data_IF_045228749531
#
_entry.id   IF_045228749531
#
_cell.length_a   1.000
_cell.length_b   1.000
_cell.length_c   1.000
_cell.angle_alpha   90.00
_cell.angle_beta   90.00
_cell.angle_gamma   90.00
#
_symmetry.space_group_name_H-M   'P 1'
#
loop_
_entity.id
_entity.type
_entity.pdbx_description
1 polymer ?
#
# COMPACT_ATOMS: atom_id res chain seq x y z
N UNK A 1 33.04 28.67 -1.32
CA UNK A 1 33.32 26.93 -1.01
C UNK A 1 31.80 26.21 -0.80
N UNK A 2 30.71 27.04 -0.48
CA UNK A 2 29.50 26.97 -0.77
C UNK A 2 28.76 25.93 -2.04
N UNK A 3 29.14 26.89 -3.30
CA UNK A 3 28.69 26.59 -4.33
C UNK A 3 28.82 25.18 -5.04
N UNK A 4 30.17 24.66 -4.41
CA UNK A 4 30.06 23.05 -4.43
C UNK A 4 29.60 22.17 -4.11
N UNK A 5 29.36 22.42 -2.53
CA UNK A 5 28.28 21.56 -1.70
C UNK A 5 26.84 21.56 -2.21
N UNK A 6 26.35 22.82 -2.70
CA UNK A 6 25.37 22.54 -3.39
C UNK A 6 25.08 21.78 -4.67
N UNK A 7 26.01 21.96 -5.15
CA UNK A 7 25.98 21.63 -6.76
C UNK A 7 25.90 19.74 -6.80
N UNK A 8 26.95 19.31 -5.23
CA UNK A 8 27.46 17.92 -5.32
C UNK A 8 25.78 17.54 -4.46
N UNK A 9 25.45 18.08 -3.75
CA UNK A 9 24.13 17.82 -3.00
C UNK A 9 22.62 17.28 -3.95
N UNK A 10 22.53 18.53 -5.56
CA UNK A 10 21.66 18.24 -5.79
C UNK A 10 22.09 16.94 -6.88
N UNK A 11 23.05 16.70 -7.83
CA UNK A 11 23.53 15.60 -8.03
C UNK A 11 22.66 14.52 -7.50
N UNK A 12 23.66 14.35 -6.14
CA UNK A 12 22.86 13.29 -5.44
C UNK A 12 21.11 13.01 -4.95
N UNK A 13 20.89 14.01 -5.28
CA UNK A 13 19.33 13.30 -5.07
C UNK A 13 18.90 13.17 -6.66
N UNK A 14 19.19 13.91 -7.54
CA UNK A 14 19.05 13.32 -8.95
C UNK A 14 19.26 11.97 -8.75
N UNK A 15 20.37 10.88 -8.71
CA UNK A 15 20.75 9.77 -8.41
C UNK A 15 19.73 9.00 -7.82
N UNK A 16 18.72 9.10 -7.01
CA UNK A 16 18.20 8.54 -6.16
C UNK A 16 17.14 8.02 -7.13
N UNK A 17 16.81 8.57 -8.00
CA UNK A 17 15.81 8.77 -8.96
C UNK A 17 15.82 7.75 -9.67
N UNK A 18 15.84 6.32 -9.45
CA UNK A 18 16.15 4.54 -10.08
C UNK A 18 15.01 4.84 -11.06
N UNK A 19 14.98 3.88 -12.31
CA UNK A 19 13.56 3.59 -12.61
C UNK A 19 12.98 3.27 -12.21
N UNK A 20 11.92 3.73 -11.81
CA UNK A 20 10.80 3.36 -11.24
C UNK A 20 9.39 2.50 -11.61
N UNK A 21 9.67 2.38 -12.81
CA UNK A 21 8.75 1.91 -13.64
C UNK A 21 8.97 0.93 -14.90
N UNK A 22 9.51 -0.28 -14.41
CA UNK A 22 9.49 -1.58 -15.25
C UNK A 22 9.27 -2.89 -14.87
N UNK A 23 9.75 -2.96 -13.71
CA UNK A 23 9.59 -3.73 -13.24
C UNK A 23 8.33 -4.64 -13.00
N UNK A 24 7.95 -5.57 -13.98
CA UNK A 24 6.67 -6.33 -14.07
C UNK A 24 6.60 -7.14 -12.85
N UNK A 25 6.40 -6.44 -11.65
CA UNK A 25 5.30 -7.74 -11.08
C UNK A 25 3.94 -8.19 -11.55
N UNK A 26 4.06 -9.63 -11.22
CA UNK A 26 2.75 -10.36 -11.66
C UNK A 26 1.61 -9.20 -11.33
N UNK A 27 0.95 -9.17 -12.58
CA UNK A 27 -0.15 -7.95 -12.06
C UNK A 27 -1.37 -8.55 -11.11
N UNK A 28 -1.88 -7.69 -10.16
CA UNK A 28 -3.16 -8.74 -9.71
C UNK A 28 -4.24 -9.53 -10.66
N UNK A 29 -4.47 -10.39 -10.13
CA UNK A 29 -5.64 -11.14 -10.59
C UNK A 29 -7.46 -10.59 -10.37
N UNK A 30 -7.79 -10.92 -11.39
CA UNK A 30 -9.44 -10.20 -11.69
C UNK A 30 -9.94 -10.34 -10.38
N UNK A 31 -9.70 -12.02 -9.37
CA UNK A 31 -10.56 -12.04 -8.40
C UNK A 31 -9.48 -10.86 -6.91
N UNK A 32 -8.00 -10.97 -7.21
CA UNK A 32 -7.74 -10.12 -6.19
C UNK A 32 -8.04 -8.48 -5.91
N UNK A 33 -8.10 -8.19 -7.74
CA UNK A 33 -8.61 -6.89 -7.72
C UNK A 33 -10.36 -6.90 -6.92
N UNK A 34 -10.70 -7.72 -7.11
CA UNK A 34 -12.78 -7.71 -6.90
C UNK A 34 -12.85 -8.24 -5.08
N UNK A 35 -11.39 -8.94 -4.57
CA UNK A 35 -11.28 -8.63 -3.11
C UNK A 35 -11.16 -7.80 -2.20
N UNK A 36 -10.14 -6.76 -2.91
CA UNK A 36 -9.35 -5.29 -2.84
C UNK A 36 -10.82 -4.59 -2.81
N UNK A 37 -11.68 -4.56 -3.88
CA UNK A 37 -12.64 -3.57 -4.11
C UNK A 37 -13.82 -3.49 -3.55
N UNK A 38 -14.02 -5.13 -2.48
CA UNK A 38 -14.71 -5.49 -1.17
C UNK A 38 -14.54 -4.99 -0.07
N UNK A 39 -13.14 -5.09 -0.15
CA UNK A 39 -12.25 -4.81 1.49
C UNK A 39 -12.38 -2.83 1.81
N UNK A 40 -12.00 -2.30 0.23
CA UNK A 40 -12.46 -0.74 0.09
C UNK A 40 -13.70 -0.27 0.21
N UNK A 41 -14.66 -0.72 0.20
CA UNK A 41 -16.25 -0.98 -0.03
C UNK A 41 -16.50 -0.88 1.53
N UNK A 42 -16.13 -2.30 2.58
CA UNK A 42 -16.16 -2.30 4.15
C UNK A 42 -15.49 -1.29 4.63
N UNK A 43 -14.18 -0.70 3.66
CA UNK A 43 -13.35 0.92 4.90
C UNK A 43 -14.18 1.74 4.65
N UNK A 44 -15.32 1.68 3.76
CA UNK A 44 -16.23 2.94 3.90
C UNK A 44 -15.98 3.80 2.37
N UNK A 45 -15.32 2.98 1.13
CA UNK A 45 -14.88 3.80 0.45
C UNK A 45 -15.36 3.74 -0.94
N UNK A 46 -16.18 4.80 -1.53
CA UNK A 46 -17.04 4.55 -2.68
C UNK A 46 -16.92 5.78 -3.73
N UNK A 47 -16.54 5.15 -5.13
CA UNK A 47 -15.61 6.37 -6.23
C UNK A 47 -17.21 6.74 -6.72
N UNK A 48 -18.31 6.23 -6.82
CA UNK A 48 -19.14 6.62 -7.23
C UNK A 48 -20.05 7.43 -6.19
N UNK A 49 -19.65 7.70 -4.84
CA UNK A 49 -20.00 8.64 -3.90
C UNK A 49 -19.50 9.44 -3.39
N UNK A 50 -17.87 10.00 -4.44
CA UNK A 50 -16.86 10.52 -3.74
C UNK A 50 -17.26 11.59 -3.78
N UNK A 51 -16.68 13.08 -3.09
CA UNK A 51 -16.74 14.01 -3.00
C UNK A 51 -15.15 14.94 -3.05
N UNK A 52 -15.31 15.69 -4.70
CA UNK A 52 -13.87 15.77 -5.28
C UNK A 52 -13.33 16.77 -4.48
N UNK A 53 -13.89 17.58 -2.75
CA UNK A 53 -12.74 18.45 -2.06
C UNK A 53 -12.21 17.23 -1.10
N UNK A 54 -12.54 16.06 -0.91
CA UNK A 54 -12.18 15.41 0.42
C UNK A 54 -11.50 14.06 -0.30
N UNK A 55 -11.85 14.07 -1.13
CA UNK A 55 -11.61 12.39 -2.18
C UNK A 55 -9.88 11.81 -1.57
N UNK A 56 -9.02 12.51 -1.60
CA UNK A 56 -7.91 11.96 -1.76
C UNK A 56 -7.66 11.66 -0.19
N UNK A 57 -8.01 12.01 1.09
CA UNK A 57 -7.93 12.02 2.19
C UNK A 57 -8.92 10.74 2.19
N UNK A 58 -9.95 11.09 1.56
CA UNK A 58 -11.38 9.55 2.17
C UNK A 58 -10.13 8.52 1.76
N UNK A 59 -9.82 8.64 0.45
CA UNK A 59 -8.75 7.40 -0.52
C UNK A 59 -7.95 6.97 0.93
N UNK A 60 -6.99 7.53 1.43
CA UNK A 60 -5.95 7.18 2.05
C UNK A 60 -6.57 6.64 3.27
N UNK A 61 -7.43 7.61 4.05
CA UNK A 61 -8.14 6.45 5.16
C UNK A 61 -8.96 5.24 5.05
N UNK A 62 -9.51 4.88 3.84
CA UNK A 62 -9.71 3.61 3.34
C UNK A 62 -8.67 2.65 3.30
N UNK A 63 -7.72 3.27 2.49
CA UNK A 63 -6.28 2.13 2.49
C UNK A 63 -5.62 2.20 3.92
N UNK A 64 -5.57 2.96 4.33
CA UNK A 64 -5.09 2.57 5.91
C UNK A 64 -5.94 1.81 7.03
N UNK A 65 -7.35 1.76 6.93
CA UNK A 65 -8.18 0.57 7.30
C UNK A 65 -7.85 -0.41 6.46
N UNK A 66 -7.80 -0.46 5.49
CA UNK A 66 -7.71 -1.88 4.47
C UNK A 66 -6.22 -2.76 4.71
N UNK A 67 -5.39 -1.91 5.35
CA UNK A 67 -4.07 -2.52 5.50
C UNK A 67 -3.87 -2.55 7.37
N UNK A 68 -4.62 -2.11 7.97
CA UNK A 68 -4.97 -2.48 8.95
C UNK A 68 -5.28 -3.97 9.43
N UNK A 69 -6.33 -3.49 8.30
CA UNK A 69 -6.98 -5.08 8.41
C UNK A 69 -6.41 -6.16 7.62
N UNK A 70 -5.59 -6.21 7.13
CA UNK A 70 -4.58 -7.07 6.31
C UNK A 70 -3.42 -7.65 7.38
N UNK A 71 -2.93 -6.54 8.11
CA UNK A 71 -2.18 -7.28 9.01
C UNK A 71 -3.09 -7.92 10.35
N UNK A 72 -4.01 -7.46 10.63
CA UNK A 72 -4.63 -8.44 11.66
C UNK A 72 -5.00 -9.83 10.89
N UNK A 73 -5.57 -9.95 9.67
CA UNK A 73 -5.94 -11.25 9.09
C UNK A 73 -4.32 -12.16 9.52
N UNK A 74 -3.43 -11.52 9.09
CA UNK A 74 -1.75 -12.29 8.99
C UNK A 74 -1.73 -12.93 10.23
N UNK A 75 -1.92 -11.70 11.02
CA UNK A 75 -1.10 -11.94 12.86
C UNK A 75 -2.28 -13.36 13.00
N UNK A 76 -3.97 -13.27 12.63
CA UNK A 76 -4.87 -14.47 13.10
C UNK A 76 -4.06 -15.73 12.28
N UNK A 77 -4.21 -15.57 11.12
CA UNK A 77 -3.04 -16.97 10.38
C UNK A 77 -1.89 -17.50 10.81
N UNK A 78 -1.02 -16.40 11.31
CA UNK A 78 0.29 -17.11 12.29
C UNK A 78 -0.42 -17.66 13.52
N UNK A 79 -0.91 -16.78 14.06
CA UNK A 79 -1.74 -17.60 15.45
C UNK A 79 -2.47 -18.97 15.10
N UNK A 80 -3.28 -18.99 14.03
CA UNK A 80 -3.81 -20.23 13.49
C UNK A 80 -2.36 -21.38 13.41
N UNK A 81 -1.45 -21.01 12.57
CA UNK A 81 -0.58 -22.14 12.40
C UNK A 81 0.50 -22.32 13.35
N UNK A 82 0.34 -21.69 13.97
CA UNK A 82 1.46 -21.68 15.36
C UNK A 82 0.71 -22.75 16.59
N UNK A 83 -0.43 -22.74 16.36
CA UNK A 83 -1.52 -23.76 17.01
C UNK A 83 -1.40 -24.79 16.59
N UNK A 84 -1.56 -25.14 15.20
CA UNK A 84 -1.59 -26.53 14.39
C UNK A 84 0.05 -27.35 14.13
N UNK A 85 0.80 -26.69 14.62
CA UNK A 85 2.06 -26.96 14.44
C UNK A 85 2.65 -27.48 16.43
N UNK A 86 1.70 -27.12 17.23
CA UNK A 86 1.44 -27.53 18.44
C UNK A 86 0.81 -28.99 18.93
N UNK A 87 0.09 -29.79 18.12
CA UNK A 87 -1.06 -30.93 17.80
C UNK A 87 -0.39 -31.50 17.34
N UNK A 88 0.75 -31.74 16.64
CA UNK A 88 1.83 -32.69 16.25
C UNK A 88 2.99 -33.13 16.80
#
# INVERSE_FOLDING_TARGET
>A
MTTRFLAAAAVAALAASGPLFAQSAPGLTREQVRQDMLRYEAAGFNPARMNPRSWVDDAQAAAARVHAGRADDARTQLAVHGATTRCD
#
